data_IF_425608535087
#
_entry.id   IF_425608535087
#
_cell.length_a   1.000
_cell.length_b   1.000
_cell.length_c   1.000
_cell.angle_alpha   90.00
_cell.angle_beta   90.00
_cell.angle_gamma   90.00
#
_symmetry.space_group_name_H-M   'P 1'
#
loop_
_entity.id
_entity.type
_entity.pdbx_description
1 polymer ?
#
# COMPACT_ATOMS: atom_id res chain seq x y z
N UNK A 1 -9.09 -30.90 -9.22
CA UNK A 1 -7.49 -30.63 -9.51
C UNK A 1 -7.27 -29.75 -10.31
N UNK A 2 -7.36 -28.47 -10.56
CA UNK A 2 -7.10 -27.80 -11.60
C UNK A 2 -5.70 -27.47 -11.70
N UNK A 3 -5.15 -27.59 -12.51
CA UNK A 3 -3.58 -27.71 -13.34
C UNK A 3 -3.18 -26.42 -12.65
N UNK A 4 -2.23 -26.38 -11.66
CA UNK A 4 -1.25 -25.03 -11.05
C UNK A 4 -0.22 -24.89 -12.00
N UNK A 5 -0.21 -25.48 -12.99
CA UNK A 5 1.20 -24.89 -13.91
C UNK A 5 0.62 -23.80 -15.24
N UNK A 6 -1.03 -23.83 -15.37
CA UNK A 6 -1.54 -22.43 -15.36
C UNK A 6 -1.59 -21.44 -14.64
N UNK A 7 -2.58 -21.43 -13.69
CA UNK A 7 -1.69 -20.50 -12.73
C UNK A 7 -0.97 -20.02 -12.39
N UNK A 8 0.36 -20.63 -12.79
CA UNK A 8 1.63 -19.79 -12.36
C UNK A 8 1.67 -19.07 -14.11
N UNK A 9 1.35 -19.32 -14.96
CA UNK A 9 1.69 -18.59 -16.35
C UNK A 9 0.86 -17.09 -16.24
N UNK A 10 -0.46 -17.16 -15.74
CA UNK A 10 -1.38 -15.78 -16.19
C UNK A 10 -0.86 -14.65 -15.43
N UNK A 11 -0.13 -15.20 -14.26
CA UNK A 11 0.80 -14.11 -13.26
C UNK A 11 1.98 -13.71 -14.18
N UNK A 12 2.67 -14.41 -14.61
CA UNK A 12 3.84 -14.33 -15.23
C UNK A 12 4.01 -13.67 -16.77
N UNK A 13 2.89 -13.77 -17.56
CA UNK A 13 2.86 -13.31 -18.46
C UNK A 13 2.93 -11.72 -18.47
N UNK A 14 1.94 -11.07 -16.94
CA UNK A 14 1.69 -9.77 -16.47
C UNK A 14 2.86 -9.61 -15.56
N UNK A 15 3.66 -10.29 -15.39
CA UNK A 15 5.20 -9.86 -14.59
C UNK A 15 5.96 -9.66 -15.73
N UNK A 16 5.43 -9.48 -17.31
CA UNK A 16 6.44 -9.67 -18.20
C UNK A 16 7.53 -10.50 -18.76
N UNK A 17 6.93 -11.58 -18.84
CA UNK A 17 7.80 -12.58 -19.13
C UNK A 17 6.81 -13.36 -19.95
N UNK A 18 6.82 -13.19 -21.30
CA UNK A 18 6.31 -13.30 -22.78
C UNK A 18 6.66 -14.96 -22.79
N UNK A 19 5.55 -15.74 -23.16
CA UNK A 19 5.89 -17.17 -23.50
C UNK A 19 5.79 -17.28 -25.04
N UNK A 20 6.41 -17.95 -25.89
CA UNK A 20 5.86 -18.24 -27.35
C UNK A 20 5.03 -19.25 -27.37
N UNK A 21 3.84 -19.06 -28.28
CA UNK A 21 2.64 -19.67 -28.48
C UNK A 21 3.11 -21.28 -28.66
N UNK A 22 1.82 -22.01 -28.06
CA UNK A 22 0.79 -23.26 -28.59
C UNK A 22 1.75 -24.53 -28.57
N UNK A 23 1.78 -25.53 -28.01
CA UNK A 23 0.98 -27.04 -28.47
C UNK A 23 0.25 -27.51 -28.04
N UNK A 24 -1.08 -27.49 -28.66
CA UNK A 24 -2.11 -28.08 -28.85
C UNK A 24 -2.28 -29.40 -29.06
N UNK A 25 -2.95 -30.00 -27.91
CA UNK A 25 -3.10 -31.95 -27.81
C UNK A 25 -3.11 -32.05 -29.06
N UNK A 26 -2.65 -33.28 -29.62
CA UNK A 26 -2.35 -33.97 -31.11
C UNK A 26 -4.21 -34.69 -30.62
N UNK A 27 -5.01 -34.08 -31.42
CA UNK A 27 -6.46 -34.95 -31.31
C UNK A 27 -6.78 -35.60 -33.00
N UNK A 28 -6.75 -36.52 -32.83
CA UNK A 28 -7.15 -37.76 -34.23
C UNK A 28 -6.76 -37.42 -35.22
N UNK A 29 -6.13 -38.43 -35.45
CA UNK A 29 -6.00 -38.43 -37.35
C UNK A 29 -7.49 -38.88 -38.32
N UNK A 30 -7.20 -38.19 -39.18
CA UNK A 30 -7.64 -38.51 -40.35
C UNK A 30 -7.28 -39.51 -41.55
N UNK A 31 -7.89 -39.99 -42.28
CA UNK A 31 -7.39 -40.83 -43.06
C UNK A 31 -7.18 -39.96 -44.46
N UNK A 32 -5.99 -40.32 -45.15
CA UNK A 32 -5.59 -39.50 -46.16
C UNK A 32 -5.42 -40.50 -47.09
N UNK A 33 -6.52 -40.32 -47.91
CA UNK A 33 -6.10 -40.93 -49.99
C UNK A 33 -4.75 -40.99 -50.18
N UNK A 34 -3.84 -41.50 -50.87
CA UNK A 34 -3.12 -41.27 -51.76
C UNK A 34 -3.10 -40.91 -53.06
N UNK A 35 -2.64 -39.81 -53.33
CA UNK A 35 -2.64 -38.98 -55.01
C UNK A 35 -1.10 -38.14 -55.31
N UNK A 36 -0.47 -38.88 -56.32
CA UNK A 36 1.12 -38.23 -56.31
C UNK A 36 0.93 -37.02 -57.53
N UNK A 37 1.89 -36.57 -57.10
CA UNK A 37 2.87 -35.75 -57.64
C UNK A 37 3.66 -34.63 -57.85
N UNK A 38 4.85 -35.20 -57.78
CA UNK A 38 6.15 -34.15 -58.15
C UNK A 38 6.73 -33.23 -57.25
N UNK A 39 7.77 -33.17 -56.54
CA UNK A 39 9.00 -32.89 -56.50
C UNK A 39 8.87 -31.02 -55.96
N UNK A 40 9.35 -30.44 -55.43
CA UNK A 40 11.16 -29.73 -54.95
C UNK A 40 11.46 -29.06 -53.81
N UNK A 41 12.28 -29.72 -53.28
CA UNK A 41 13.19 -28.67 -52.30
C UNK A 41 12.84 -28.16 -51.07
N UNK A 42 13.12 -28.44 -49.99
CA UNK A 42 13.48 -28.08 -49.00
C UNK A 42 13.29 -28.45 -47.79
N UNK A 43 15.11 -29.56 -47.35
CA UNK A 43 15.31 -30.76 -46.59
C UNK A 43 15.37 -30.13 -45.33
N UNK A 44 14.06 -30.17 -44.65
CA UNK A 44 13.95 -30.24 -43.02
C UNK A 44 15.13 -31.45 -42.57
N UNK A 45 15.84 -30.96 -42.23
CA UNK A 45 16.66 -32.44 -41.24
C UNK A 45 16.48 -31.76 -39.95
N UNK A 46 15.49 -32.89 -39.58
CA UNK A 46 15.25 -33.39 -37.87
C UNK A 46 16.50 -33.49 -37.36
N UNK A 47 17.76 -32.37 -36.28
CA UNK A 47 18.81 -33.01 -35.69
C UNK A 47 18.36 -33.47 -34.61
N UNK A 48 18.48 -35.21 -34.95
CA UNK A 48 18.09 -35.92 -34.12
C UNK A 48 19.67 -36.05 -33.48
N UNK A 49 19.26 -35.31 -31.97
CA UNK A 49 20.18 -35.17 -30.84
C UNK A 49 21.05 -36.56 -30.69
N UNK A 50 21.95 -36.31 -30.96
CA UNK A 50 22.82 -37.46 -30.48
C UNK A 50 23.01 -37.71 -29.38
N UNK A 51 22.72 -38.89 -28.69
CA UNK A 51 22.52 -39.89 -27.60
C UNK A 51 24.07 -39.84 -27.34
N UNK A 52 25.11 -39.05 -27.71
CA UNK A 52 26.26 -39.22 -27.23
C UNK A 52 26.12 -39.92 -25.54
N UNK A 53 27.05 -40.82 -25.43
CA UNK A 53 26.45 -41.92 -24.26
C UNK A 53 26.92 -40.56 -22.88
N UNK A 54 26.03 -40.11 -22.42
CA UNK A 54 26.32 -39.03 -20.81
C UNK A 54 26.66 -40.21 -20.24
N UNK A 55 28.41 -39.49 -19.71
CA UNK A 55 28.96 -40.03 -18.68
C UNK A 55 28.44 -40.24 -17.37
N UNK A 56 27.99 -40.96 -16.60
CA UNK A 56 27.29 -41.12 -15.26
C UNK A 56 27.76 -40.04 -14.49
N UNK A 57 27.70 -38.40 -14.63
CA UNK A 57 28.30 -37.46 -14.09
C UNK A 57 27.10 -37.32 -12.89
N UNK A 58 26.92 -38.07 -11.72
CA UNK A 58 25.83 -37.76 -10.79
C UNK A 58 26.13 -36.05 -10.23
N UNK A 59 24.40 -36.26 -10.63
CA UNK A 59 23.73 -34.57 -10.53
C UNK A 59 23.61 -33.94 -9.16
N UNK A 60 25.50 -33.57 -8.69
CA UNK A 60 25.02 -33.11 -7.61
C UNK A 60 24.38 -32.31 -6.88
N UNK A 61 23.56 -31.46 -7.65
CA UNK A 61 22.73 -30.57 -7.60
C UNK A 61 20.97 -31.54 -6.90
N UNK A 62 20.80 -32.70 -7.39
CA UNK A 62 19.96 -33.42 -6.55
C UNK A 62 20.62 -33.91 -5.46
N UNK A 63 21.65 -34.02 -4.85
CA UNK A 63 22.21 -33.92 -3.31
C UNK A 63 22.13 -32.55 -2.40
N UNK A 64 21.66 -31.55 -2.93
CA UNK A 64 20.94 -30.48 -2.24
C UNK A 64 19.97 -30.72 -1.47
N UNK A 65 19.82 -30.32 -0.35
CA UNK A 65 18.49 -30.28 0.47
C UNK A 65 16.97 -29.35 -0.67
N UNK A 66 16.23 -29.18 0.39
CA UNK A 66 14.93 -28.59 -0.10
C UNK A 66 15.63 -26.89 0.56
N UNK A 67 16.03 -26.75 1.86
CA UNK A 67 16.54 -25.84 2.70
C UNK A 67 17.63 -25.18 1.79
N UNK A 68 18.42 -25.35 1.44
CA UNK A 68 19.47 -25.03 0.43
C UNK A 68 19.21 -24.06 -0.92
N UNK A 69 18.26 -24.92 -1.47
CA UNK A 69 17.43 -24.59 -2.83
C UNK A 69 16.89 -23.18 -2.33
N UNK A 70 15.73 -23.37 -1.43
CA UNK A 70 15.15 -22.13 -0.94
C UNK A 70 16.15 -21.31 -0.76
N UNK A 71 17.32 -20.96 0.22
CA UNK A 71 18.01 -20.09 0.46
C UNK A 71 18.89 -19.41 -0.34
N UNK A 72 19.09 -20.08 -1.79
CA UNK A 72 19.60 -19.64 -3.63
C UNK A 72 18.26 -19.03 -3.91
N UNK A 73 17.07 -19.82 -3.90
CA UNK A 73 15.51 -19.14 -4.59
C UNK A 73 15.53 -17.66 -3.78
N UNK A 74 15.29 -18.03 -2.71
CA UNK A 74 15.24 -16.08 -1.86
C UNK A 74 16.04 -15.05 -2.70
N UNK A 75 17.08 -15.38 -3.25
CA UNK A 75 17.64 -14.58 -4.08
C UNK A 75 17.65 -13.98 -5.67
N UNK A 76 16.97 -14.97 -6.04
CA UNK A 76 15.98 -14.92 -7.23
C UNK A 76 14.92 -13.79 -7.71
N UNK A 77 14.78 -13.12 -8.39
CA UNK A 77 13.78 -11.84 -9.04
C UNK A 77 12.58 -12.99 -9.13
N UNK A 78 11.11 -13.07 -9.04
CA UNK A 78 10.17 -13.09 -8.90
C UNK A 78 10.26 -14.06 -10.36
N UNK A 79 10.48 -13.34 -11.61
CA UNK A 79 10.41 -13.59 -12.90
C UNK A 79 11.05 -15.14 -12.57
N UNK A 80 12.71 -15.13 -12.33
CA UNK A 80 13.47 -16.03 -12.82
C UNK A 80 12.68 -17.19 -11.77
N UNK A 81 12.36 -16.77 -11.00
CA UNK A 81 11.73 -18.13 -10.01
C UNK A 81 10.78 -18.68 -10.18
N UNK A 82 9.89 -18.03 -11.28
CA UNK A 82 9.15 -18.99 -12.01
C UNK A 82 9.52 -20.15 -12.91
N UNK A 83 10.90 -19.38 -13.80
CA UNK A 83 11.15 -19.75 -14.33
C UNK A 83 12.16 -21.69 -14.13
N UNK A 84 12.48 -21.27 -12.94
CA UNK A 84 12.76 -22.24 -11.80
C UNK A 84 11.36 -23.56 -11.83
N UNK A 85 10.60 -22.72 -11.51
CA UNK A 85 9.30 -23.81 -11.20
C UNK A 85 8.94 -24.33 -12.16
N UNK A 86 9.82 -24.22 -13.88
CA UNK A 86 9.49 -25.07 -15.03
C UNK A 86 10.81 -26.27 -15.09
N UNK A 87 11.68 -26.33 -14.20
CA UNK A 87 12.76 -27.46 -14.78
C UNK A 87 12.15 -28.39 -14.63
N UNK A 88 11.71 -28.73 -12.88
CA UNK A 88 11.60 -30.07 -12.66
C UNK A 88 10.83 -30.49 -11.40
N UNK A 89 9.62 -31.16 -11.08
CA UNK A 89 8.50 -31.12 -10.15
C UNK A 89 8.99 -30.64 -8.70
N UNK A 90 10.29 -31.38 -8.15
CA UNK A 90 10.87 -30.59 -7.19
C UNK A 90 11.05 -29.13 -7.20
N UNK A 91 11.41 -28.52 -8.43
CA UNK A 91 11.47 -27.24 -8.56
C UNK A 91 10.69 -26.30 -8.77
N UNK A 92 9.52 -26.79 -9.26
CA UNK A 92 8.05 -26.11 -8.92
C UNK A 92 7.57 -26.32 -7.52
N UNK A 93 7.77 -27.43 -7.01
CA UNK A 93 7.45 -27.01 -5.37
C UNK A 93 7.95 -25.96 -4.54
N UNK A 94 9.38 -25.68 -4.88
CA UNK A 94 10.33 -25.11 -4.18
C UNK A 94 9.98 -23.64 -4.70
N UNK A 95 9.74 -23.31 -5.91
CA UNK A 95 9.80 -21.76 -6.40
C UNK A 95 8.05 -21.58 -5.88
N UNK A 96 7.56 -22.25 -5.96
CA UNK A 96 5.68 -21.94 -5.10
C UNK A 96 6.21 -21.97 -4.11
N UNK A 97 7.01 -22.54 -3.09
CA UNK A 97 7.26 -22.67 -1.55
C UNK A 97 6.73 -20.80 -0.97
N UNK A 98 5.58 -20.85 0.02
CA UNK A 98 5.18 -19.75 0.76
C UNK A 98 6.01 -18.84 1.23
N UNK A 99 7.48 -19.33 1.60
CA UNK A 99 9.07 -18.37 2.04
C UNK A 99 8.96 -17.35 1.27
N UNK A 100 8.66 -17.80 -0.23
CA UNK A 100 9.76 -16.92 -1.15
C UNK A 100 8.18 -15.96 -1.77
N UNK A 101 7.25 -16.47 -1.48
CA UNK A 101 6.28 -14.96 -1.41
C UNK A 101 5.81 -14.59 -0.69
N UNK A 102 6.12 -13.80 1.04
CA UNK A 102 6.00 -13.31 1.61
C UNK A 102 5.75 -11.78 1.61
N UNK A 103 6.24 -11.41 0.52
CA UNK A 103 6.36 -9.79 0.36
C UNK A 103 6.62 -9.62 -1.52
N UNK A 104 5.83 -9.20 -1.59
CA UNK A 104 6.21 -9.00 -3.11
C UNK A 104 5.84 -7.20 -3.34
N UNK A 105 6.50 -6.75 -4.42
CA UNK A 105 6.48 -5.37 -5.17
C UNK A 105 5.99 -5.67 -6.37
N UNK A 106 4.70 -5.44 -6.73
CA UNK A 106 4.22 -4.75 -7.77
C UNK A 106 3.70 -3.98 -8.49
N UNK A 107 4.57 -2.95 -7.71
CA UNK A 107 3.81 -1.66 -8.38
C UNK A 107 4.27 -1.04 -9.70
N UNK A 108 4.05 -0.06 -10.34
CA UNK A 108 4.04 0.17 -11.61
C UNK A 108 3.38 -1.22 -12.99
N UNK A 109 2.95 -2.32 -12.37
CA UNK A 109 2.66 -3.22 -12.90
C UNK A 109 1.47 -3.07 -13.33
N UNK A 110 0.83 -3.84 -14.89
CA UNK A 110 -0.51 -4.37 -15.21
C UNK A 110 -0.97 -5.70 -14.21
N UNK A 111 -1.83 -5.39 -13.91
CA UNK A 111 -2.43 -6.96 -13.17
C UNK A 111 -3.85 -7.26 -13.26
N UNK A 112 -3.67 -7.87 -14.09
CA UNK A 112 -5.04 -8.61 -15.04
C UNK A 112 -5.89 -9.57 -13.96
N UNK A 113 -6.87 -9.89 -14.29
CA UNK A 113 -8.23 -10.22 -13.97
C UNK A 113 -8.04 -11.77 -13.28
N UNK A 114 -8.18 -11.93 -12.26
CA UNK A 114 -8.03 -13.20 -11.01
C UNK A 114 -6.81 -13.16 -10.43
N UNK A 115 -5.54 -12.47 -10.83
CA UNK A 115 -4.08 -12.79 -10.48
C UNK A 115 -4.39 -12.18 -9.44
N UNK A 116 -4.72 -11.15 -8.98
CA UNK A 116 -4.35 -10.92 -6.99
C UNK A 116 -4.75 -11.84 -6.50
N UNK A 117 -6.12 -12.35 -6.35
CA UNK A 117 -6.59 -13.71 -5.99
C UNK A 117 -5.51 -14.93 -5.61
N UNK A 118 -5.14 -15.04 -6.77
CA UNK A 118 -3.98 -15.96 -6.75
C UNK A 118 -2.74 -16.05 -6.10
N UNK A 119 -1.87 -14.29 -6.09
CA UNK A 119 -1.30 -14.56 -5.35
C UNK A 119 -1.40 -14.02 -4.09
N UNK A 120 -2.80 -13.71 -3.49
CA UNK A 120 -3.28 -13.57 -2.17
C UNK A 120 -2.88 -15.28 -1.71
N UNK A 121 -3.40 -16.11 -2.41
CA UNK A 121 -3.41 -16.84 -1.96
C UNK A 121 -2.18 -18.07 -1.55
N UNK A 122 -0.88 -17.16 -1.97
CA UNK A 122 0.58 -17.51 -1.62
C UNK A 122 0.94 -17.32 -0.35
N UNK A 123 0.43 -16.95 0.55
CA UNK A 123 0.34 -16.16 1.83
C UNK A 123 1.12 -14.80 2.23
N UNK A 124 0.85 -14.02 1.22
CA UNK A 124 1.14 -12.78 0.72
C UNK A 124 1.18 -12.00 2.32
N UNK A 125 2.01 -11.30 2.71
CA UNK A 125 1.97 -10.29 4.13
C UNK A 125 2.27 -9.18 3.78
N UNK A 126 3.38 -8.89 3.27
CA UNK A 126 3.65 -7.33 2.59
C UNK A 126 3.45 -7.44 0.75
N UNK A 127 2.59 -6.32 0.68
CA UNK A 127 2.16 -6.25 -0.77
C UNK A 127 2.08 -4.77 -1.51
N UNK A 128 2.99 -3.73 -2.21
CA UNK A 128 3.32 -2.97 -2.83
C UNK A 128 2.36 -3.33 -4.27
N UNK A 129 1.78 -2.00 -4.60
CA UNK A 129 0.91 -2.16 -5.59
C UNK A 129 0.56 -0.73 -6.23
N UNK A 130 1.70 -0.04 -5.59
CA UNK A 130 1.79 1.33 -5.75
C UNK A 130 1.99 1.91 -7.29
N UNK A 131 1.22 3.03 -7.86
CA UNK A 131 1.09 2.91 -9.17
C UNK A 131 0.73 2.38 -10.21
N UNK A 132 0.47 0.83 -9.50
CA UNK A 132 -0.21 -0.43 -10.71
C UNK A 132 -1.36 -0.21 -10.98
N UNK A 133 -1.55 -0.99 -12.42
CA UNK A 133 -3.37 -0.79 -12.53
C UNK A 133 -3.63 -2.39 -12.32
N UNK A 134 -4.98 -2.14 -11.58
CA UNK A 134 -5.57 -3.63 -10.89
C UNK A 134 -6.91 -4.00 -11.84
N UNK A 135 -6.69 -5.11 -12.41
CA UNK A 135 -8.20 -5.16 -13.41
C UNK A 135 -8.94 -6.05 -12.54
N UNK A 136 -10.40 -6.02 -12.19
CA UNK A 136 -10.99 -6.95 -11.48
C UNK A 136 -12.00 -8.16 -12.23
N UNK A 137 -12.41 -8.88 -11.68
CA UNK A 137 -12.55 -8.99 -10.44
C UNK A 137 -10.82 -9.44 -9.57
N UNK A 138 -11.10 -9.24 -8.37
CA UNK A 138 -9.75 -10.13 -7.58
C UNK A 138 -9.41 -11.55 -7.56
N UNK A 139 -11.13 -12.24 -7.22
CA UNK A 139 -10.80 -13.81 -7.09
C UNK A 139 -11.60 -13.77 -8.58
N UNK A 140 -11.24 -15.18 -9.51
CA UNK A 140 -12.43 -15.26 -10.52
C UNK A 140 -13.63 -16.67 -10.08
N UNK A 141 -12.90 -17.23 -8.85
CA UNK A 141 -14.25 -17.84 -8.38
C UNK A 141 -13.46 -18.46 -6.66
N UNK A 142 -14.52 -18.09 -5.92
CA UNK A 142 -14.79 -18.06 -4.38
C UNK A 142 -13.94 -16.52 -3.90
N UNK A 143 -14.26 -15.97 -2.91
CA UNK A 143 -13.19 -15.67 -2.12
C UNK A 143 -12.65 -15.71 -0.73
N UNK A 144 -11.38 -16.17 -0.98
CA UNK A 144 -10.44 -16.61 0.06
C UNK A 144 -9.46 -15.98 1.09
N UNK A 145 -9.74 -16.35 2.70
CA UNK A 145 -9.04 -15.30 3.25
C UNK A 145 -7.52 -15.40 3.04
N UNK A 146 -7.09 -13.79 2.94
CA UNK A 146 -6.13 -13.96 2.97
C UNK A 146 -4.88 -13.14 4.44
N UNK A 147 -4.23 -13.84 4.70
CA UNK A 147 -2.85 -13.33 5.33
C UNK A 147 -2.10 -11.85 5.46
N UNK A 148 -2.38 -11.11 4.39
CA UNK A 148 -2.06 -9.56 3.89
C UNK A 148 -2.25 -8.73 5.43
N UNK A 149 -0.88 -8.28 5.82
CA UNK A 149 -1.27 -7.16 7.20
C UNK A 149 -0.36 -5.82 6.31
N UNK A 150 0.33 -5.87 5.45
CA UNK A 150 0.64 -4.39 4.68
C UNK A 150 0.62 -4.35 3.20
N UNK A 151 -0.23 -3.31 2.93
CA UNK A 151 -0.95 -3.12 1.45
C UNK A 151 -0.68 -1.56 1.35
N UNK A 152 0.62 -1.27 0.20
CA UNK A 152 0.50 0.03 -0.68
C UNK A 152 -0.27 -0.11 -1.73
N UNK A 153 -1.40 0.72 -1.61
CA UNK A 153 -1.92 0.87 -2.84
C UNK A 153 -2.49 2.03 -3.81
N UNK A 154 -1.41 3.10 -3.18
CA UNK A 154 -1.12 4.23 -3.50
C UNK A 154 -1.17 4.94 -4.42
N UNK A 155 -2.01 5.61 -5.53
CA UNK A 155 -2.00 5.89 -7.14
C UNK A 155 -2.35 4.78 -7.66
N UNK A 156 -2.58 3.83 -7.54
CA UNK A 156 -3.23 2.35 -7.99
C UNK A 156 -4.48 2.54 -8.71
N UNK A 157 -4.18 2.25 -10.13
CA UNK A 157 -5.66 2.45 -11.10
C UNK A 157 -6.92 0.83 -10.48
N UNK A 158 -7.60 0.75 -9.50
CA UNK A 158 -8.44 0.23 -9.05
C UNK A 158 -9.88 0.31 -8.85
N UNK A 159 -11.03 -0.49 -9.20
CA UNK A 159 -12.28 0.17 -8.97
C UNK A 159 -13.06 -0.13 -7.88
N UNK A 160 -13.47 0.56 -7.31
CA UNK A 160 -14.53 0.44 -5.82
C UNK A 160 -14.78 -0.94 -5.77
N UNK A 161 -15.30 -1.75 -6.80
CA UNK A 161 -15.78 -3.50 -6.59
C UNK A 161 -14.73 -4.01 -6.81
N UNK A 162 -13.53 -3.74 -7.26
CA UNK A 162 -12.39 -4.62 -6.96
C UNK A 162 -11.53 -4.37 -5.52
N UNK A 163 -11.62 -3.05 -5.15
CA UNK A 163 -11.40 -2.91 -3.72
C UNK A 163 -12.59 -3.45 -2.37
N UNK A 164 -13.68 -3.10 -2.91
CA UNK A 164 -14.69 -3.90 -2.09
C UNK A 164 -13.84 -6.06 -1.65
N UNK A 165 -14.22 -6.18 -2.62
CA UNK A 165 -13.54 -7.76 -2.59
C UNK A 165 -12.21 -8.11 -2.25
N UNK A 166 -10.92 -7.23 -2.25
CA UNK A 166 -9.73 -7.10 -1.56
C UNK A 166 -10.55 -7.33 -0.41
N UNK A 167 -11.08 -6.27 0.23
CA UNK A 167 -11.45 -5.69 2.07
C UNK A 167 -12.21 -7.01 2.34
N UNK A 168 -13.13 -7.42 1.51
CA UNK A 168 -13.89 -8.95 2.03
C UNK A 168 -13.02 -10.18 2.56
N UNK A 169 -11.70 -10.40 1.79
CA UNK A 169 -10.72 -11.14 1.45
C UNK A 169 -9.68 -10.80 2.88
N UNK A 170 -9.08 -9.24 2.53
CA UNK A 170 -7.87 -8.99 3.56
C UNK A 170 -8.64 -8.39 4.88
N UNK A 171 -8.58 -9.30 5.68
CA UNK A 171 -8.94 -9.26 7.53
C UNK A 171 -8.10 -8.55 8.18
N UNK A 172 -6.65 -8.93 8.07
CA UNK A 172 -5.80 -8.78 8.91
C UNK A 172 -4.74 -7.68 9.07
N UNK A 173 -5.20 -6.81 8.25
CA UNK A 173 -4.70 -5.10 7.69
C UNK A 173 -3.97 -4.68 8.71
N UNK A 174 -2.92 -4.35 8.73
CA UNK A 174 -2.25 -3.66 9.82
C UNK A 174 -1.80 -2.12 9.11
N UNK A 175 -1.29 -1.73 7.98
CA UNK A 175 -0.95 -0.74 7.58
C UNK A 175 -1.45 -0.96 5.99
N UNK A 176 -2.19 0.26 5.54
CA UNK A 176 -2.56 0.60 4.54
C UNK A 176 -2.42 1.59 4.09
N UNK A 177 -1.77 1.86 2.74
CA UNK A 177 -2.55 3.47 1.85
C UNK A 177 -3.32 2.87 0.42
N UNK A 178 -4.32 3.99 1.02
CA UNK A 178 -5.29 4.29 -0.09
C UNK A 178 -5.04 5.21 -0.91
N UNK A 179 -3.96 6.53 -1.37
CA UNK A 179 -3.63 7.19 -1.25
C UNK A 179 -4.25 7.55 -2.86
N UNK A 180 -5.00 8.41 -3.11
CA UNK A 180 -5.56 8.79 -4.70
C UNK A 180 -6.38 7.72 -5.35
N UNK A 181 -7.06 6.65 -3.89
CA UNK A 181 -8.06 5.57 -4.75
C UNK A 181 -9.29 6.04 -4.69
N UNK A 182 -10.31 5.51 -5.01
CA UNK A 182 -11.81 5.89 -5.02
C UNK A 182 -12.35 4.94 -3.50
N UNK A 183 -13.30 5.38 -3.25
CA UNK A 183 -13.85 4.16 -2.01
C UNK A 183 -15.53 4.92 -2.10
N UNK A 184 -16.02 4.50 -0.99
CA UNK A 184 -17.10 4.64 -1.23
C UNK A 184 -17.62 3.97 0.52
N UNK A 185 -18.74 4.44 1.13
CA UNK A 185 -19.43 3.66 1.64
C UNK A 185 -19.01 2.44 2.46
N UNK A 186 -19.50 1.51 1.95
CA UNK A 186 -19.48 0.27 1.67
C UNK A 186 -18.05 -0.31 1.64
N UNK A 187 -17.26 0.27 1.10
CA UNK A 187 -15.60 -0.06 1.02
C UNK A 187 -15.29 0.43 2.59
N UNK A 188 -15.82 1.23 3.08
CA UNK A 188 -15.15 1.92 4.28
C UNK A 188 -15.66 0.82 5.48
N UNK A 189 -17.00 0.61 5.25
CA UNK A 189 -17.28 -0.78 6.67
C UNK A 189 -16.57 -2.16 6.28
N UNK A 190 -16.01 -2.08 4.84
CA UNK A 190 -15.55 -3.20 4.83
C UNK A 190 -14.05 -3.60 5.27
N UNK A 191 -13.63 -1.89 5.24
CA UNK A 191 -11.86 -1.83 5.43
C UNK A 191 -12.46 -1.52 7.49
N UNK A 192 -13.31 -1.07 8.03
CA UNK A 192 -13.40 -1.49 8.88
C UNK A 192 -13.37 -2.52 10.08
N UNK A 193 -13.90 -3.67 9.38
CA UNK A 193 -13.65 -5.12 9.79
C UNK A 193 -12.34 -5.17 10.29
N UNK A 194 -11.09 -4.27 9.55
CA UNK A 194 -9.57 -4.49 10.15
C UNK A 194 -9.55 -4.10 11.44
N UNK A 195 -9.86 -4.48 12.74
CA UNK A 195 -9.42 -3.76 13.98
C UNK A 195 -8.22 -3.81 14.64
N UNK A 196 -7.29 -3.96 13.94
CA UNK A 196 -5.81 -4.31 14.13
C UNK A 196 -5.04 -3.66 12.96
N UNK A 197 -5.95 -2.29 12.30
CA UNK A 197 -5.12 -1.21 11.77
C UNK A 197 -4.27 -0.51 12.44
N UNK A 198 -3.48 -0.33 12.16
CA UNK A 198 -1.99 0.41 12.98
C UNK A 198 -2.05 2.12 12.51
N UNK A 199 -2.40 1.19 10.76
CA UNK A 199 -1.59 2.98 9.88
C UNK A 199 -2.72 3.09 8.77
N UNK A 200 -3.51 4.16 8.58
CA UNK A 200 -3.84 4.43 7.62
C UNK A 200 -3.87 5.62 6.92
N UNK A 201 -3.06 5.66 6.08
CA UNK A 201 -3.32 6.70 4.52
C UNK A 201 -4.21 6.61 3.51
N UNK A 202 -5.30 7.45 3.46
CA UNK A 202 -6.05 8.03 2.56
C UNK A 202 -6.37 9.32 1.77
N UNK A 203 -4.94 9.99 2.02
CA UNK A 203 -4.82 11.41 1.15
C UNK A 203 -4.82 11.36 -0.20
N UNK A 204 -5.88 12.50 -0.13
CA UNK A 204 -6.63 12.12 -2.01
C UNK A 204 -7.19 11.45 -2.23
N UNK A 205 -8.12 10.79 -0.94
CA UNK A 205 -8.88 9.73 -1.47
C UNK A 205 -10.08 10.77 -2.07
N UNK A 206 -11.44 9.99 -2.75
CA UNK A 206 -12.42 10.85 -2.84
C UNK A 206 -13.60 9.87 -2.67
N UNK A 207 -14.98 10.00 -2.27
CA UNK A 207 -15.85 9.42 -1.92
C UNK A 207 -15.96 8.94 -0.82
N UNK A 208 -15.13 9.75 0.31
CA UNK A 208 -15.14 9.66 1.99
C UNK A 208 -16.28 10.65 2.19
N UNK A 209 -17.47 9.38 3.01
CA UNK A 209 -18.33 9.68 3.38
C UNK A 209 -18.48 10.04 5.35
N UNK A 210 -19.35 10.93 5.87
CA UNK A 210 -19.38 10.48 7.55
C UNK A 210 -19.36 9.26 8.02
N UNK A 211 -20.30 8.69 7.36
CA UNK A 211 -20.56 7.18 7.81
C UNK A 211 -19.16 6.27 7.64
N UNK A 212 -18.54 6.87 6.66
CA UNK A 212 -17.50 6.27 6.46
C UNK A 212 -16.23 5.73 7.11
N UNK A 213 -16.11 7.72 7.52
CA UNK A 213 -14.92 7.79 7.91
C UNK A 213 -15.44 7.11 9.40
N UNK A 214 -16.93 7.65 10.06
CA UNK A 214 -17.09 7.14 11.46
C UNK A 214 -17.33 5.72 11.66
N UNK A 215 -17.32 4.68 10.67
CA UNK A 215 -16.80 3.32 11.07
C UNK A 215 -15.54 2.98 11.21
N UNK A 216 -14.38 3.27 10.12
CA UNK A 216 -13.14 3.73 10.27
C UNK A 216 -12.82 3.86 12.04
N UNK A 217 -13.15 4.97 12.26
CA UNK A 217 -13.01 5.87 13.39
C UNK A 217 -13.48 4.73 14.49
N UNK A 218 -14.73 4.08 14.66
CA UNK A 218 -15.44 3.24 15.55
C UNK A 218 -14.36 2.32 15.65
N UNK A 219 -14.57 1.53 14.63
CA UNK A 219 -14.09 0.23 14.54
C UNK A 219 -12.28 -0.34 14.59
N UNK A 220 -11.30 1.09 14.29
CA UNK A 220 -10.19 0.75 13.90
C UNK A 220 -9.45 0.69 15.18
N UNK A 221 -9.61 0.38 16.80
CA UNK A 221 -9.44 1.39 17.87
C UNK A 221 -7.66 0.85 18.11
N UNK A 222 -6.87 0.24 17.22
CA UNK A 222 -5.20 0.01 17.30
C UNK A 222 -5.01 1.44 16.33
N UNK A 223 -5.45 2.00 15.82
CA UNK A 223 -5.39 2.79 14.62
C UNK A 223 -4.25 4.06 15.56
N UNK A 224 -3.12 4.27 14.73
CA UNK A 224 -1.86 5.23 15.47
C UNK A 224 -1.47 6.56 14.54
N UNK A 225 -1.86 5.79 13.47
CA UNK A 225 -1.48 7.21 12.16
C UNK A 225 -2.80 7.28 11.14
N UNK A 226 -3.41 8.18 10.70
CA UNK A 226 -4.20 8.72 10.04
C UNK A 226 -3.85 9.62 8.86
N UNK A 227 -3.81 10.14 7.85
CA UNK A 227 -3.96 10.34 7.01
C UNK A 227 -4.96 10.81 5.82
N UNK A 228 -5.43 12.11 6.25
CA UNK A 228 -7.13 12.28 5.27
C UNK A 228 -6.78 13.36 4.57
N UNK A 229 -5.50 13.89 4.67
CA UNK A 229 -5.32 15.26 3.77
C UNK A 229 -5.78 14.90 2.54
N UNK A 230 -6.14 16.24 2.01
CA UNK A 230 -6.86 17.01 0.93
C UNK A 230 -8.02 15.42 0.06
N UNK A 231 -9.03 14.91 1.31
CA UNK A 231 -9.89 14.04 0.99
C UNK A 231 -11.43 14.83 0.92
N UNK A 232 -11.38 16.03 0.89
CA UNK A 232 -12.62 17.24 0.97
C UNK A 232 -13.70 16.77 1.36
N UNK A 233 -13.31 16.65 3.25
CA UNK A 233 -14.35 15.94 4.10
C UNK A 233 -15.42 17.25 4.55
N UNK A 234 -16.45 16.61 4.74
CA UNK A 234 -17.55 18.06 5.27
C UNK A 234 -17.31 17.80 6.67
N UNK A 235 -18.22 18.83 6.73
CA UNK A 235 -17.86 19.32 8.15
C UNK A 235 -18.57 18.28 9.15
N UNK A 236 -19.57 16.76 8.50
CA UNK A 236 -20.49 16.20 9.37
C UNK A 236 -19.33 14.91 9.01
N UNK A 237 -18.44 14.92 8.33
CA UNK A 237 -17.34 13.39 8.43
C UNK A 237 -16.28 13.83 8.91
N UNK A 238 -15.45 15.36 9.62
CA UNK A 238 -14.76 15.76 10.34
C UNK A 238 -15.33 15.91 11.70
N UNK A 239 -16.70 15.89 12.02
CA UNK A 239 -17.20 15.73 13.26
C UNK A 239 -17.09 14.06 13.54
N UNK A 240 -17.91 13.18 12.68
CA UNK A 240 -17.64 11.84 12.86
C UNK A 240 -15.96 11.43 13.12
N UNK A 241 -15.67 11.93 12.63
CA UNK A 241 -13.94 11.29 13.00
C UNK A 241 -13.34 11.60 14.50
N UNK A 242 -13.68 13.22 14.65
CA UNK A 242 -13.34 13.42 15.90
C UNK A 242 -14.18 13.29 17.42
N UNK A 243 -15.35 12.67 16.85
CA UNK A 243 -16.49 12.44 17.83
C UNK A 243 -16.07 10.96 18.12
N UNK A 244 -14.93 9.96 17.64
CA UNK A 244 -15.00 8.89 17.56
C UNK A 244 -13.72 8.10 17.28
N UNK A 245 -12.59 8.51 16.85
CA UNK A 245 -11.19 8.43 16.66
C UNK A 245 -10.53 7.64 18.27
N UNK A 246 -10.06 7.10 17.76
CA UNK A 246 -9.39 6.11 19.14
C UNK A 246 -8.19 7.17 19.79
N UNK A 247 -8.65 7.14 21.26
CA UNK A 247 -7.93 7.90 22.07
C UNK A 247 -6.32 7.59 22.03
N UNK A 248 -5.42 6.62 21.44
CA UNK A 248 -4.52 6.45 21.32
C UNK A 248 -3.44 6.66 19.72
N UNK A 249 -4.21 7.58 19.40
CA UNK A 249 -4.24 8.15 17.86
C UNK A 249 -2.44 8.90 18.32
N UNK A 250 -1.61 8.65 17.61
CA UNK A 250 -0.73 9.63 17.76
C UNK A 250 -0.24 10.75 16.59
N UNK A 251 -0.44 10.51 15.58
CA UNK A 251 -0.47 10.80 13.91
C UNK A 251 -1.60 10.98 13.67
N UNK A 252 -2.04 12.19 13.26
CA UNK A 252 -3.08 12.64 12.33
C UNK A 252 -2.92 13.75 11.49
N UNK A 253 -3.41 13.62 10.01
CA UNK A 253 -3.31 14.59 9.25
C UNK A 253 -4.34 14.59 9.01
N UNK A 254 -5.22 15.82 8.61
CA UNK A 254 -6.20 16.56 7.65
C UNK A 254 -6.21 17.93 7.28
N UNK A 255 -5.31 17.76 6.49
CA UNK A 255 -4.93 19.03 6.10
C UNK A 255 -5.65 19.24 4.83
N UNK A 256 -6.71 20.32 4.15
CA UNK A 256 -7.01 21.01 2.98
C UNK A 256 -8.44 20.82 3.64
N UNK A 257 -8.87 20.66 5.09
CA UNK A 257 -10.25 20.79 5.41
C UNK A 257 -10.83 22.24 5.32
N UNK A 258 -10.64 22.71 4.63
CA UNK A 258 -10.71 24.27 4.32
C UNK A 258 -11.96 25.00 4.87
N UNK A 259 -13.05 24.42 4.81
CA UNK A 259 -14.16 25.31 5.89
C UNK A 259 -14.43 24.08 6.24
N UNK A 260 -14.24 22.87 6.21
CA UNK A 260 -14.73 21.50 6.90
C UNK A 260 -14.63 21.87 8.87
N UNK A 261 -13.14 22.10 8.73
CA UNK A 261 -12.12 21.92 9.76
C UNK A 261 -12.32 23.51 10.52
N UNK A 262 -12.53 23.78 12.12
CA UNK A 262 -12.69 24.38 12.65
C UNK A 262 -12.29 24.32 14.35
N UNK A 263 -12.33 25.17 15.33
CA UNK A 263 -11.77 25.51 16.61
C UNK A 263 -12.35 24.36 17.21
N UNK A 264 -13.79 24.12 17.19
CA UNK A 264 -14.13 23.21 17.96
C UNK A 264 -14.09 21.88 17.65
N UNK A 265 -14.07 21.24 16.21
CA UNK A 265 -13.51 19.96 15.98
C UNK A 265 -11.91 20.02 16.91
N UNK A 266 -11.12 20.85 16.74
CA UNK A 266 -9.92 20.76 17.55
C UNK A 266 -9.70 20.58 18.29
N UNK A 267 -10.66 21.07 19.23
CA UNK A 267 -11.17 20.85 20.56
C UNK A 267 -11.49 19.70 20.96
N UNK A 268 -12.46 19.00 20.18
CA UNK A 268 -13.06 17.80 20.49
C UNK A 268 -12.08 16.47 20.31
N UNK A 269 -11.39 16.99 19.18
CA UNK A 269 -10.08 16.18 18.89
C UNK A 269 -8.94 15.95 19.77
N UNK A 270 -8.41 16.98 20.28
CA UNK A 270 -7.65 16.84 21.56
C UNK A 270 -8.11 16.58 22.99
N UNK A 271 -9.43 16.76 23.60
CA UNK A 271 -10.00 15.80 23.97
C UNK A 271 -9.91 14.80 24.49
N UNK A 272 -10.20 14.17 23.43
CA UNK A 272 -10.06 12.59 22.74
C UNK A 272 -8.88 11.97 22.64
N UNK A 273 -7.79 12.66 22.11
CA UNK A 273 -6.48 12.06 21.58
C UNK A 273 -5.10 12.87 22.61
N UNK A 274 -5.61 12.88 23.93
CA UNK A 274 -4.46 13.57 24.85
C UNK A 274 -2.81 13.18 24.44
N UNK A 275 -2.22 11.86 23.72
CA UNK A 275 -1.17 11.54 23.57
C UNK A 275 -1.25 11.94 21.72
N UNK A 276 -1.36 12.57 21.20
CA UNK A 276 -1.15 12.90 20.25
C UNK A 276 0.19 13.59 19.57
N UNK A 277 1.29 12.80 19.21
CA UNK A 277 2.39 13.27 18.69
C UNK A 277 2.82 14.43 17.57
N UNK A 278 2.02 14.15 16.33
CA UNK A 278 1.79 14.72 14.95
C UNK A 278 0.36 15.16 14.98
N UNK A 279 0.11 16.80 14.74
CA UNK A 279 -0.97 17.16 13.98
C UNK A 279 -1.17 18.23 13.19
N UNK A 280 -1.22 17.82 11.57
CA UNK A 280 -1.81 18.10 11.02
C UNK A 280 -2.48 18.90 10.54
N UNK A 281 -3.10 20.11 10.61
CA UNK A 281 -4.67 20.73 9.99
C UNK A 281 -4.42 21.75 9.01
N UNK A 282 -3.30 21.90 8.49
CA UNK A 282 -2.69 22.82 7.34
C UNK A 282 -4.12 22.99 6.23
N UNK A 283 -4.07 24.54 5.80
CA UNK A 283 -5.17 24.66 4.83
C UNK A 283 -6.56 24.68 5.65
N UNK A 284 -7.04 24.79 7.09
CA UNK A 284 -7.95 25.14 7.80
C UNK A 284 -8.37 26.33 8.14
N UNK A 285 -9.41 27.34 6.76
CA UNK A 285 -9.41 28.55 7.19
C UNK A 285 -10.29 28.80 8.19
N UNK A 286 -10.89 28.12 8.72
CA UNK A 286 -11.68 28.46 9.92
C UNK A 286 -11.46 28.17 11.21
N UNK A 287 -10.18 27.72 11.04
CA UNK A 287 -8.88 27.70 12.47
C UNK A 287 -8.85 28.92 12.82
N UNK A 288 -8.84 29.31 14.07
CA UNK A 288 -7.92 30.50 14.49
C UNK A 288 -7.41 30.90 15.93
N UNK A 289 -6.87 31.48 16.65
CA UNK A 289 -5.94 31.16 17.94
C UNK A 289 -6.58 30.56 19.16
N UNK A 290 -8.25 29.96 19.28
CA UNK A 290 -7.88 29.12 19.95
C UNK A 290 -7.78 27.98 19.56
N UNK A 291 -7.91 27.42 18.56
CA UNK A 291 -7.00 26.20 18.54
C UNK A 291 -5.73 26.27 18.68
N UNK A 292 -4.74 27.51 18.60
CA UNK A 292 -3.62 27.25 19.04
C UNK A 292 -3.35 27.52 20.88
N UNK A 293 -4.13 28.27 20.99
CA UNK A 293 -5.07 28.12 22.92
C UNK A 293 -5.04 26.66 22.96
N UNK A 294 -5.85 26.04 22.52
CA UNK A 294 -6.44 24.69 22.87
C UNK A 294 -5.02 23.81 22.52
N UNK A 295 -4.29 23.48 21.90
CA UNK A 295 -3.23 22.57 21.68
C UNK A 295 -2.06 22.79 22.77
N UNK A 296 -1.78 24.15 23.07
CA UNK A 296 -0.51 24.77 23.68
C UNK A 296 -1.41 23.83 25.11
N UNK A 297 -2.54 24.22 25.65
CA UNK A 297 -3.19 24.00 27.05
C UNK A 297 -3.17 22.40 27.16
N UNK A 298 -3.51 21.38 26.15
CA UNK A 298 -3.70 19.85 26.29
C UNK A 298 -2.67 19.09 25.96
N UNK A 299 -2.11 19.45 24.84
CA UNK A 299 -1.33 18.32 23.90
C UNK A 299 0.27 18.08 24.51
N UNK A 300 0.12 17.68 25.60
CA UNK A 300 1.76 17.38 26.13
C UNK A 300 2.61 16.68 25.53
N UNK A 301 2.02 15.93 24.81
CA UNK A 301 3.22 14.98 24.00
C UNK A 301 3.38 15.37 22.29
N UNK A 302 3.14 16.32 22.39
CA UNK A 302 2.74 16.69 20.53
C UNK A 302 4.25 17.30 20.52
N UNK A 303 4.79 16.94 19.79
CA UNK A 303 6.46 17.03 18.93
C UNK A 303 6.23 17.57 17.53
N UNK A 304 5.38 17.30 16.61
CA UNK A 304 4.89 18.36 15.55
C UNK A 304 3.83 18.41 14.87
N UNK A 305 3.47 20.10 14.67
CA UNK A 305 2.46 21.16 14.65
C UNK A 305 2.64 21.09 13.15
N UNK A 306 1.51 21.23 12.40
CA UNK A 306 1.50 22.02 11.51
C UNK A 306 -0.08 22.72 10.55
N UNK A 307 0.37 23.95 10.91
CA UNK A 307 -0.38 25.18 10.48
C UNK A 307 -0.51 25.91 9.18
N UNK A 308 0.30 25.15 8.07
CA UNK A 308 0.58 25.90 7.06
C UNK A 308 -0.61 26.24 6.46
N UNK A 309 -0.40 28.00 5.69
CA UNK A 309 -2.19 28.83 5.20
C UNK A 309 -3.33 28.62 6.35
N UNK A 310 -2.83 28.41 7.11
CA UNK A 310 -4.48 28.72 8.46
C UNK A 310 -4.46 30.06 8.61
N UNK A 311 -4.85 31.17 7.47
CA UNK A 311 -4.32 32.35 7.34
C UNK A 311 -5.36 33.16 9.03
N UNK A 312 -6.47 32.86 9.15
CA UNK A 312 -7.23 32.99 10.66
C UNK A 312 -5.94 33.03 11.89
N UNK A 313 -5.33 32.72 11.86
CA UNK A 313 -4.48 33.13 12.79
C UNK A 313 -3.21 33.73 13.18
N UNK A 314 -3.76 34.48 14.21
CA UNK A 314 -2.65 36.02 14.28
C UNK A 314 -1.19 35.82 14.51
N UNK A 315 -0.05 36.08 14.09
CA UNK A 315 1.26 35.75 14.48
C UNK A 315 1.20 35.60 15.98
N UNK A 316 0.67 36.32 16.90
CA UNK A 316 1.02 37.03 18.16
C UNK A 316 0.57 35.01 18.94
N UNK A 317 -0.46 34.45 18.31
CA UNK A 317 -0.97 33.29 19.13
C UNK A 317 -0.07 32.12 19.28
N UNK A 318 0.80 31.99 18.31
CA UNK A 318 2.39 31.14 17.90
C UNK A 318 2.90 31.53 19.57
N UNK A 319 2.99 32.39 20.19
CA UNK A 319 3.68 32.74 21.04
C UNK A 319 3.36 31.33 22.45
N UNK A 320 2.27 31.66 21.89
CA UNK A 320 1.71 30.33 23.20
C UNK A 320 2.54 29.26 23.47
N UNK A 321 2.67 28.67 22.39
CA UNK A 321 3.39 27.43 21.95
C UNK A 321 4.71 27.33 22.69
N UNK A 322 5.26 28.54 23.27
CA UNK A 322 7.11 28.70 23.76
C UNK A 322 6.58 27.84 25.30
N UNK A 323 5.69 27.54 25.93
CA UNK A 323 5.22 26.66 26.97
C UNK A 323 5.46 24.82 26.62
N UNK A 324 5.05 24.59 25.50
CA UNK A 324 5.33 23.71 25.01
C UNK A 324 6.36 23.13 25.27
N UNK A 325 7.02 22.14 26.32
CA UNK A 325 8.29 21.51 26.27
C UNK A 325 9.14 20.58 25.19
N UNK A 326 7.97 19.59 24.63
CA UNK A 326 7.66 18.64 23.91
C UNK A 326 7.66 19.11 22.06
N UNK A 327 7.28 20.40 22.13
CA UNK A 327 6.97 20.84 20.70
C UNK A 327 8.51 20.99 20.35
N UNK A 328 8.96 20.22 18.91
CA UNK A 328 9.90 20.18 18.41
C UNK A 328 9.85 21.43 16.77
N UNK A 329 8.72 20.90 16.27
CA UNK A 329 8.60 21.53 14.62
C UNK A 329 7.12 21.82 15.09
N UNK A 330 7.64 23.24 13.88
CA UNK A 330 6.04 24.31 13.52
C UNK A 330 6.21 24.64 12.15
N UNK A 331 5.33 23.92 11.50
CA UNK A 331 5.27 24.34 10.24
C UNK A 331 4.33 25.29 10.12
N UNK A 332 4.63 26.49 9.14
CA UNK A 332 3.67 27.36 9.04
C UNK A 332 4.16 28.26 7.60
N UNK A 333 4.08 27.76 7.30
CA UNK A 333 4.67 28.38 5.45
C UNK A 333 3.20 28.69 4.94
N UNK A 334 3.72 30.01 4.53
CA UNK A 334 2.92 31.03 3.38
C UNK A 334 1.60 31.72 4.48
N UNK A 335 1.64 31.93 5.68
CA UNK A 335 1.60 32.71 7.03
C UNK A 335 1.97 33.92 7.50
N UNK A 336 2.94 34.25 7.58
CA UNK A 336 4.28 35.21 7.90
C UNK A 336 5.04 35.85 7.06
N UNK A 337 5.06 36.85 6.86
CA UNK A 337 6.30 37.66 6.53
C UNK A 337 7.58 37.01 7.14
N UNK A 338 8.85 37.80 6.24
CA UNK A 338 10.30 36.85 6.68
C UNK A 338 10.56 37.62 8.18
N UNK A 339 10.07 38.78 8.18
CA UNK A 339 10.34 39.76 9.45
C UNK A 339 9.51 39.46 10.44
N UNK A 340 8.25 39.13 10.87
CA UNK A 340 7.83 37.96 11.90
C UNK A 340 7.83 36.92 12.27
N UNK A 341 8.29 35.98 11.09
CA UNK A 341 9.49 34.52 10.82
C UNK A 341 10.29 34.72 11.89
N UNK A 342 11.03 35.70 11.40
CA UNK A 342 12.62 36.06 12.18
C UNK A 342 12.39 36.21 13.57
N UNK A 343 11.09 36.89 14.14
CA UNK A 343 11.21 37.42 15.13
C UNK A 343 10.86 36.01 15.92
N UNK A 344 9.30 35.54 15.31
CA UNK A 344 9.00 34.38 16.02
C UNK A 344 10.08 33.25 16.35
N UNK A 345 11.11 32.97 15.70
CA UNK A 345 12.32 31.85 15.87
C UNK A 345 12.77 32.87 16.72
N UNK A 346 13.07 33.60 17.27
CA UNK A 346 14.30 34.22 18.06
C UNK A 346 13.22 34.04 19.39
N UNK A 347 11.65 34.46 19.47
CA UNK A 347 10.73 33.91 20.52
C UNK A 347 10.82 32.19 20.90
N UNK A 348 10.88 31.31 20.02
CA UNK A 348 10.74 30.02 20.10
C UNK A 348 11.86 29.79 19.87
N UNK A 349 12.79 29.37 20.48
CA UNK A 349 14.47 29.10 20.03
C UNK A 349 14.77 27.53 20.38
N UNK A 350 13.55 26.59 20.63
CA UNK A 350 14.32 25.49 21.03
C UNK A 350 12.52 24.34 20.04
N UNK A 351 12.02 25.28 18.91
CA UNK A 351 11.41 25.04 18.13
C UNK A 351 11.87 25.35 16.37
N UNK A 352 11.97 24.35 15.89
CA UNK A 352 12.06 23.84 14.44
C UNK A 352 11.55 24.69 13.45
N UNK A 353 11.30 25.96 12.79
CA UNK A 353 10.14 26.52 12.39
C UNK A 353 10.92 26.46 10.78
N UNK A 354 9.73 25.98 10.06
CA UNK A 354 9.17 25.59 8.35
C UNK A 354 10.51 25.23 8.16
N UNK A 355 10.83 23.36 8.46
CA UNK A 355 11.92 22.87 8.14
C UNK A 355 11.62 21.86 7.43
N UNK A 356 10.12 21.01 7.71
CA UNK A 356 9.74 19.73 6.65
C UNK A 356 8.75 20.70 5.67
N UNK A 357 8.83 20.30 4.82
CA UNK A 357 7.25 20.84 3.26
C UNK A 357 6.63 19.59 3.48
N UNK A 358 7.12 18.30 3.64
CA UNK A 358 6.22 17.52 3.23
C UNK A 358 5.82 16.42 4.83
N UNK A 359 4.54 16.50 4.80
CA UNK A 359 4.26 15.34 5.39
C UNK A 359 4.58 13.95 5.94
N UNK A 360 4.95 13.17 6.81
CA UNK A 360 5.25 11.80 6.96
C UNK A 360 3.89 10.95 7.42
N UNK A 361 3.27 11.26 7.83
CA UNK A 361 2.03 10.90 8.67
C UNK A 361 1.32 9.14 7.43
N UNK A 362 1.28 8.33 7.70
CA UNK A 362 0.76 6.95 7.65
C UNK A 362 1.52 6.61 6.28
N UNK A 363 2.12 7.45 5.80
CA UNK A 363 3.20 7.18 4.45
C UNK A 363 3.78 5.85 4.25
N UNK A 364 3.67 5.08 2.87
CA UNK A 364 4.20 3.49 3.11
C UNK A 364 5.88 3.87 3.21
N UNK A 365 6.25 4.71 2.42
CA UNK A 365 7.33 5.12 1.90
C UNK A 365 7.93 6.76 2.48
N UNK A 366 8.84 6.32 3.34
CA UNK A 366 9.32 7.45 4.25
C UNK A 366 10.72 7.58 3.71
N UNK A 367 11.48 8.36 2.84
CA UNK A 367 12.93 8.76 2.81
C UNK A 367 13.27 7.85 0.89
N UNK A 368 14.40 8.33 0.81
CA UNK A 368 14.89 8.06 -0.68
C UNK A 368 15.18 6.20 -0.76
N UNK A 369 14.65 5.71 0.40
CA UNK A 369 14.10 3.97 -0.04
C UNK A 369 13.19 3.68 -0.64
N UNK A 370 13.25 3.15 -1.71
CA UNK A 370 12.00 2.63 -2.78
C UNK A 370 11.77 1.60 -2.58
N UNK A 371 12.24 0.74 -2.41
CA UNK A 371 12.23 -0.51 -2.10
C UNK A 371 11.86 -1.19 -0.97
N UNK A 372 11.41 -0.26 0.28
CA UNK A 372 11.02 -0.96 0.91
C UNK A 372 9.02 0.13 1.36
N UNK A 373 8.10 -0.53 2.53
CA UNK A 373 7.13 0.00 2.96
C UNK A 373 6.83 -0.29 4.47
N UNK A 374 6.66 1.37 4.96
CA UNK A 374 6.63 0.70 6.19
C UNK A 374 7.74 0.21 7.01
N UNK A 375 9.20 0.41 6.64
CA UNK A 375 10.41 -0.06 6.60
C UNK A 375 10.37 -1.52 6.59
N UNK A 376 9.91 -2.11 5.91
CA UNK A 376 9.77 -3.41 5.39
C UNK A 376 10.51 -3.74 4.10
N UNK A 377 11.37 -3.95 3.41
CA UNK A 377 12.06 -4.57 2.58
C UNK A 377 10.97 -5.22 1.67
N UNK A 378 10.46 -5.00 0.85
CA UNK A 378 10.16 -5.77 -0.65
C UNK A 378 10.86 -5.59 -2.07
N UNK A 379 10.54 -7.25 -2.30
CA UNK A 379 11.36 -7.06 -3.59
C UNK A 379 10.65 -8.03 -4.75
N UNK A 380 10.83 -7.35 -5.87
CA UNK A 380 10.64 -7.72 -7.38
C UNK A 380 10.48 -9.26 -7.47
#
# INVERSE_FOLDING_TARGET
MADVSNCASDILEDMGVAYLPDDKPLSKRPKVHKSPELRKSIDFVLHKRNKQGVVDSKDHFLDLSDETILEVFKWLPKTVLARCAAVCKRWTRLALDESLWRKLDLGKKHIGRGVLGIVLSRGVIAMKLAMAEVKGPVFEEGCMPSKLQYLDLSMTAITVSTLKQLFTACTQLRKLSLEHCTVDEEACRLLSNNSNLECLNMSMCSGLTAAGVGDIARACHRLRYWNLAWTHLTAEAVSALVDNVSPGLLRLNVAGCRSSLCDSHVSRLIERCPVLEELDISDSSRVSSFAIEAVAGRLSHLVHLHVNRCYNIPPAAYLMLSKMESLRNLELFCVLTDAALHTLRNSLPHIDINKHIFSTVARPTTSIRRSTIWGLRIRD
#
